data_IF_650951492580
#
_entry.id   IF_650951492580
#
_cell.length_a   1.000
_cell.length_b   1.000
_cell.length_c   1.000
_cell.angle_alpha   90.00
_cell.angle_beta   90.00
_cell.angle_gamma   90.00
#
_symmetry.space_group_name_H-M   'P 1'
#
loop_
_entity.id
_entity.type
_entity.pdbx_description
1 polymer ?
#
# COMPACT_ATOMS: atom_id res chain seq x y z
N UNK A 1 21.11 5.34 0.35
CA UNK A 1 20.31 5.81 -0.44
C UNK A 1 19.28 4.98 0.16
N UNK A 2 18.14 5.70 0.56
CA UNK A 2 16.74 4.86 1.03
C UNK A 2 17.78 3.68 1.99
N UNK A 3 18.45 3.88 3.13
CA UNK A 3 19.15 2.56 3.53
C UNK A 3 17.82 2.48 5.25
N UNK A 4 17.71 3.50 5.49
CA UNK A 4 16.38 3.18 6.48
C UNK A 4 15.42 2.57 6.52
N UNK A 5 15.04 1.65 5.00
CA UNK A 5 13.77 1.07 5.24
C UNK A 5 14.11 -0.23 3.93
N UNK A 6 15.53 -0.18 3.98
CA UNK A 6 15.94 -1.30 3.04
C UNK A 6 15.38 -3.46 3.65
N UNK A 7 15.23 -3.40 4.54
CA UNK A 7 14.37 -4.73 4.72
C UNK A 7 13.35 -4.49 5.18
N UNK A 8 12.51 -3.58 5.67
CA UNK A 8 11.13 -3.34 6.20
C UNK A 8 9.97 -2.94 5.24
N UNK A 9 8.49 -3.89 5.74
CA UNK A 9 7.86 -3.94 4.97
C UNK A 9 6.85 -3.03 4.99
N UNK A 10 6.71 -2.05 4.08
CA UNK A 10 5.81 -0.38 4.27
C UNK A 10 4.79 -1.07 3.03
N UNK A 11 3.52 -0.51 4.02
CA UNK A 11 2.25 -0.90 3.91
C UNK A 11 1.22 0.07 3.24
N UNK A 12 0.76 0.18 1.95
CA UNK A 12 0.41 1.47 1.19
C UNK A 12 -1.19 1.58 2.15
N UNK A 13 -1.24 2.77 2.74
CA UNK A 13 -2.89 3.21 2.85
C UNK A 13 -4.17 3.09 2.29
N UNK A 14 -3.98 2.29 1.06
CA UNK A 14 -5.27 1.68 0.10
C UNK A 14 -6.07 0.65 0.19
N UNK A 15 -7.38 0.46 -0.05
CA UNK A 15 -8.23 -0.36 0.21
C UNK A 15 -7.47 -1.77 -0.12
N UNK A 16 -6.71 -1.78 -0.97
CA UNK A 16 -6.02 -3.44 -0.99
C UNK A 16 -4.53 -3.36 0.21
N UNK A 17 -4.50 -2.49 0.94
CA UNK A 17 -3.57 -2.37 1.64
C UNK A 17 -2.29 -3.48 1.04
N UNK A 18 -1.44 -2.83 -0.03
CA UNK A 18 -0.51 -3.40 -0.54
C UNK A 18 0.76 -2.90 -0.06
N UNK A 19 0.97 -4.17 0.82
CA UNK A 19 2.69 -4.78 1.09
C UNK A 19 3.73 -4.43 -0.17
N UNK A 20 4.68 -3.48 0.38
CA UNK A 20 5.76 -3.16 -0.61
C UNK A 20 6.91 -3.69 0.24
N UNK A 21 6.90 -5.14 -0.31
CA UNK A 21 7.99 -6.20 0.09
C UNK A 21 9.17 -6.07 -0.51
N UNK A 22 9.50 -5.54 -1.85
CA UNK A 22 10.81 -5.74 -2.71
C UNK A 22 11.42 -4.61 -2.57
N UNK A 23 13.07 -4.52 -2.01
CA UNK A 23 13.12 -3.04 -2.71
C UNK A 23 13.57 -1.94 -3.42
N UNK A 24 12.78 -2.58 -4.94
CA UNK A 24 12.56 -2.11 -5.93
C UNK A 24 11.30 -0.93 -5.78
N UNK A 25 10.56 -1.45 -5.00
CA UNK A 25 9.22 -0.98 -4.79
C UNK A 25 9.47 0.23 -4.18
N UNK A 26 10.02 -0.28 -2.38
CA UNK A 26 10.40 1.13 -1.48
C UNK A 26 11.27 2.05 -2.37
N UNK A 27 12.35 1.78 -2.60
CA UNK A 27 13.33 2.56 -3.50
C UNK A 27 12.50 3.73 -4.19
N UNK A 28 11.46 3.06 -5.43
CA UNK A 28 10.59 3.47 -6.47
C UNK A 28 9.97 4.99 -5.55
N UNK A 29 9.14 4.42 -4.70
CA UNK A 29 8.22 5.61 -3.49
C UNK A 29 9.02 6.03 -3.04
N UNK A 30 10.27 6.07 -2.23
CA UNK A 30 11.14 6.84 -1.06
C UNK A 30 12.05 7.90 -2.16
N UNK A 31 12.92 7.34 -2.82
CA UNK A 31 13.56 7.83 -4.07
C UNK A 31 13.49 9.40 -4.51
N UNK A 32 14.23 10.20 -3.87
CA UNK A 32 14.25 11.75 -4.54
C UNK A 32 13.18 12.30 -3.86
N UNK A 33 12.60 12.00 -2.73
CA UNK A 33 11.48 12.95 -2.13
C UNK A 33 12.06 12.73 -0.74
N UNK A 34 11.61 14.24 -0.12
CA UNK A 34 11.00 14.63 1.37
C UNK A 34 10.28 13.34 2.29
N UNK A 35 10.79 12.91 3.11
CA UNK A 35 10.44 11.80 3.87
C UNK A 35 9.50 12.55 5.56
N UNK A 36 8.18 12.20 5.25
CA UNK A 36 7.84 12.25 6.63
C UNK A 36 7.67 11.50 7.64
N UNK A 37 8.04 11.45 8.57
CA UNK A 37 8.09 10.43 9.41
C UNK A 37 6.81 10.89 10.17
N UNK A 38 5.72 10.57 10.75
CA UNK A 38 4.31 10.68 11.12
C UNK A 38 4.30 9.90 12.68
N UNK A 39 5.13 10.52 13.39
CA UNK A 39 4.81 9.49 14.72
C UNK A 39 3.75 10.01 15.37
N UNK A 40 2.41 9.20 15.73
CA UNK A 40 1.31 9.72 16.34
C UNK A 40 0.41 8.33 16.74
N UNK A 41 -0.51 8.40 17.85
CA UNK A 41 -0.94 7.84 18.66
C UNK A 41 -2.92 7.94 18.67
N UNK A 42 -3.49 6.80 18.31
CA UNK A 42 -5.20 6.90 18.29
C UNK A 42 -5.48 7.03 19.86
N UNK A 43 -5.09 7.26 20.58
CA UNK A 43 -5.07 7.64 22.32
C UNK A 43 -5.27 9.02 22.54
N UNK A 44 -3.92 9.45 21.52
CA UNK A 44 -3.51 10.71 21.98
C UNK A 44 -4.73 12.25 21.47
N UNK A 45 -5.89 12.83 22.11
CA UNK A 45 -6.65 14.06 21.36
C UNK A 45 -5.48 14.50 20.76
N UNK A 46 -4.13 15.06 21.06
CA UNK A 46 -3.64 15.90 19.99
C UNK A 46 -3.28 15.72 18.63
N UNK A 47 -3.11 13.97 18.63
CA UNK A 47 -2.79 13.64 17.03
C UNK A 47 -4.01 13.47 16.59
N UNK A 48 -5.18 13.30 16.67
CA UNK A 48 -6.60 13.35 16.58
C UNK A 48 -6.87 15.07 15.73
N UNK A 49 -6.37 15.95 16.56
CA UNK A 49 -6.56 17.42 16.22
C UNK A 49 -5.70 17.43 14.87
N UNK A 50 -4.85 16.91 15.22
CA UNK A 50 -3.41 17.62 13.79
C UNK A 50 -3.58 16.57 13.00
N UNK A 51 -3.92 15.34 12.79
CA UNK A 51 -4.29 14.15 11.26
C UNK A 51 -5.05 15.30 10.50
N UNK A 52 -6.67 15.82 10.97
CA UNK A 52 -7.02 16.77 9.64
C UNK A 52 -5.79 17.85 8.96
N UNK A 53 -5.45 18.78 9.87
CA UNK A 53 -4.25 19.50 9.04
C UNK A 53 -2.79 18.86 8.29
N UNK A 54 -2.64 17.42 8.47
CA UNK A 54 -1.56 17.05 8.07
C UNK A 54 -2.16 16.35 6.66
N UNK A 55 -3.48 15.20 7.06
CA UNK A 55 -3.86 15.40 5.67
C UNK A 55 -4.16 16.46 4.71
N UNK A 56 -4.78 17.59 5.01
CA UNK A 56 -4.95 18.62 4.07
C UNK A 56 -3.81 19.02 3.54
N UNK A 57 -2.53 19.64 4.24
CA UNK A 57 -1.22 19.89 4.08
C UNK A 57 -0.48 18.66 3.14
N UNK A 58 -0.97 17.92 3.05
CA UNK A 58 -0.17 16.60 1.93
C UNK A 58 -1.08 16.89 1.02
N UNK A 59 -2.38 16.71 1.17
CA UNK A 59 -3.58 16.62 -0.55
C UNK A 59 -3.05 18.34 -0.69
N UNK A 60 -2.84 19.09 -0.17
CA UNK A 60 -2.45 20.48 -1.16
C UNK A 60 -1.16 20.16 -1.89
N UNK A 61 -0.35 19.61 -1.29
CA UNK A 61 0.71 19.40 -1.74
C UNK A 61 1.45 18.44 -2.74
N UNK A 62 0.19 17.69 -2.75
CA UNK A 62 0.11 16.48 -3.88
C UNK A 62 -1.24 16.00 -4.80
N UNK A 63 -1.99 16.46 -4.76
CA UNK A 63 -3.28 16.48 -5.58
C UNK A 63 -3.21 17.48 -6.72
N UNK A 64 -3.50 16.89 -8.43
CA UNK A 64 -3.33 17.68 -9.52
C UNK A 64 -4.37 18.93 -9.35
N UNK A 65 -5.48 18.66 -8.73
CA UNK A 65 -6.38 20.22 -8.06
C UNK A 65 -5.83 21.39 -7.70
N UNK A 66 -4.57 20.74 -6.57
CA UNK A 66 -3.68 22.02 -5.91
C UNK A 66 -2.87 22.74 -6.86
N UNK A 67 -1.76 21.67 -7.42
CA UNK A 67 -0.63 21.75 -7.96
C UNK A 67 -0.90 20.99 -9.37
N UNK A 68 -0.28 21.84 -10.46
CA UNK A 68 0.54 20.97 -11.80
C UNK A 68 1.39 20.16 -11.55
N UNK A 69 2.16 19.56 -10.54
CA UNK A 69 3.07 19.00 -10.21
C UNK A 69 2.83 18.48 -9.19
N UNK A 70 2.59 17.02 -8.58
CA UNK A 70 2.88 16.71 -6.99
C UNK A 70 4.29 16.81 -6.68
N UNK A 71 4.73 17.18 -5.38
CA UNK A 71 5.32 17.45 -4.76
C UNK A 71 6.80 16.21 -4.65
N UNK A 72 7.35 16.50 -4.22
CA UNK A 72 8.21 15.38 -4.21
C UNK A 72 8.25 14.77 -2.62
N UNK A 73 7.41 14.69 -2.26
CA UNK A 73 6.88 14.55 -0.94
C UNK A 73 6.64 12.92 -0.12
N UNK A 74 6.63 12.23 0.50
CA UNK A 74 6.35 10.55 1.16
C UNK A 74 5.93 10.70 2.47
N UNK A 75 4.83 10.77 2.36
CA UNK A 75 4.46 10.52 4.01
C UNK A 75 4.16 9.00 4.81
N UNK A 76 5.09 9.05 5.75
CA UNK A 76 5.54 7.46 6.33
C UNK A 76 4.17 7.51 8.00
N UNK A 77 3.28 7.01 8.06
CA UNK A 77 2.95 6.41 9.28
C UNK A 77 3.48 5.90 10.06
N UNK A 78 3.61 6.10 11.38
CA UNK A 78 4.64 5.12 12.27
C UNK A 78 3.53 5.70 13.53
N UNK A 79 2.50 4.28 14.03
CA UNK A 79 1.77 4.00 15.41
C UNK A 79 2.82 3.45 16.32
N UNK A 80 2.67 4.64 17.60
CA UNK A 80 3.01 3.97 19.00
C UNK A 80 1.88 3.39 19.54
N UNK A 81 0.90 2.85 19.10
CA UNK A 81 -0.58 2.37 19.55
C UNK A 81 -0.32 0.99 20.06
N UNK A 82 -1.33 0.93 21.16
CA UNK A 82 -1.10 -0.19 21.81
C UNK A 82 -1.83 -1.87 21.30
N UNK A 83 -3.03 -1.38 19.99
CA UNK A 83 -3.71 -2.14 19.30
C UNK A 83 -3.31 -1.69 18.15
N UNK A 84 -3.77 -3.38 17.61
CA UNK A 84 -3.74 -2.85 16.14
C UNK A 84 -5.41 -2.31 15.34
N UNK A 85 -5.99 -2.46 16.34
CA UNK A 85 -7.84 -1.50 15.80
C UNK A 85 -7.07 -0.19 16.27
N UNK A 86 -6.48 0.57 16.91
CA UNK A 86 -6.22 1.98 16.90
C UNK A 86 -5.40 2.28 15.62
N UNK A 87 -4.63 1.83 15.69
CA UNK A 87 -3.94 1.75 14.30
C UNK A 87 -4.51 2.08 12.97
N UNK A 88 -5.56 1.13 12.96
CA UNK A 88 -6.49 0.81 11.80
C UNK A 88 -7.78 2.09 11.39
N UNK A 89 -8.28 2.31 12.81
CA UNK A 89 -8.97 3.18 13.14
C UNK A 89 -8.40 4.84 12.73
N UNK A 90 -6.80 4.86 12.91
CA UNK A 90 -6.71 6.07 12.75
C UNK A 90 -6.10 6.52 11.61
N UNK A 91 -5.61 5.24 10.80
CA UNK A 91 -5.22 5.17 9.16
C UNK A 91 -6.30 6.08 8.59
N UNK A 92 -7.65 5.24 8.61
CA UNK A 92 -8.95 6.35 8.17
C UNK A 92 -8.97 7.73 8.10
N UNK A 93 -8.06 8.58 8.88
CA UNK A 93 -8.20 9.61 9.01
C UNK A 93 -6.91 10.48 7.96
N UNK A 94 -5.86 9.24 7.59
CA UNK A 94 -4.59 9.87 6.94
C UNK A 94 -5.28 9.65 5.31
N UNK A 95 -3.79 9.95 4.81
CA UNK A 95 -3.98 10.33 3.26
C UNK A 95 -3.79 8.78 2.94
N UNK A 96 -5.07 8.18 1.65
CA UNK A 96 -4.70 7.27 1.48
C UNK A 96 -3.27 6.49 0.57
N UNK A 97 -2.45 7.91 0.16
CA UNK A 97 -1.32 8.02 -0.50
C UNK A 97 -0.31 7.59 0.63
N UNK A 98 -0.40 7.84 2.05
CA UNK A 98 0.49 7.49 2.83
C UNK A 98 0.99 5.75 2.56
N UNK A 99 2.18 5.94 3.44
CA UNK A 99 2.78 4.56 4.05
C UNK A 99 2.45 4.60 5.24
N UNK A 100 2.43 3.49 5.55
CA UNK A 100 2.70 2.73 7.47
C UNK A 100 3.47 1.43 7.60
N UNK A 101 3.75 1.20 8.74
CA UNK A 101 4.36 0.15 9.26
C UNK A 101 3.52 -0.51 9.54
N UNK A 102 3.66 -2.13 9.21
CA UNK A 102 2.82 -2.98 10.15
C UNK A 102 3.16 -2.62 11.83
N UNK A 103 1.54 -3.68 12.32
CA UNK A 103 1.30 -3.16 13.24
C UNK A 103 2.95 -4.33 14.70
N UNK A 104 2.49 -5.38 13.98
CA UNK A 104 3.84 -6.34 14.43
C UNK A 104 5.10 -5.88 14.37
N UNK A 105 5.51 -5.07 13.57
CA UNK A 105 6.85 -4.51 13.03
C UNK A 105 7.93 -3.83 14.24
N UNK A 106 8.59 -4.43 14.97
CA UNK A 106 9.37 -4.17 15.96
C UNK A 106 9.97 -2.59 15.79
N UNK A 107 10.26 -2.48 14.37
CA UNK A 107 11.07 -1.60 13.68
C UNK A 107 10.16 0.63 14.01
N UNK A 108 9.04 0.18 14.23
CA UNK A 108 8.44 1.28 14.77
C UNK A 108 8.88 2.03 16.42
N UNK A 109 9.50 0.95 17.45
CA UNK A 109 9.69 1.28 18.59
C UNK A 109 11.20 1.76 18.24
N UNK A 110 12.07 1.12 17.37
CA UNK A 110 13.41 1.25 16.89
C UNK A 110 13.26 2.95 16.02
N UNK A 111 12.49 3.59 15.41
CA UNK A 111 12.46 4.18 14.63
C UNK A 111 11.98 5.02 15.80
N UNK A 112 11.19 5.06 16.65
CA UNK A 112 10.91 6.23 18.04
C UNK A 112 12.16 6.79 19.01
N UNK A 113 12.65 5.55 19.06
CA UNK A 113 14.48 5.87 19.95
C UNK A 113 14.93 6.46 18.74
N UNK A 114 15.61 5.87 17.51
CA UNK A 114 16.28 6.49 16.79
C UNK A 114 16.32 8.29 16.52
N UNK A 115 14.90 8.78 16.51
CA UNK A 115 14.78 9.83 16.22
C UNK A 115 14.56 10.29 17.70
N UNK A 116 14.55 9.96 18.93
CA UNK A 116 14.51 10.29 20.38
C UNK A 116 12.79 11.46 20.33
N UNK A 117 11.96 10.15 19.77
CA UNK A 117 10.79 11.18 19.98
C UNK A 117 10.26 11.31 21.37
N UNK A 118 10.25 12.54 21.96
CA UNK A 118 9.50 12.23 23.46
C UNK A 118 7.78 12.83 23.44
N UNK A 119 7.89 13.41 22.74
CA UNK A 119 6.43 14.34 22.49
C UNK A 119 5.30 13.78 21.14
N UNK A 120 4.02 13.56 21.14
CA UNK A 120 2.63 13.35 19.73
C UNK A 120 2.11 14.82 20.14
N UNK A 121 1.60 14.82 18.79
CA UNK A 121 2.42 14.08 17.70
C UNK A 121 3.69 14.99 17.52
N UNK A 122 4.65 14.15 16.49
CA UNK A 122 5.84 14.31 15.96
C UNK A 122 6.04 14.19 14.69
N UNK A 123 6.76 14.93 13.38
CA UNK A 123 6.47 15.14 12.22
C UNK A 123 8.12 15.55 12.15
N UNK A 124 9.08 14.16 12.12
CA UNK A 124 10.06 14.63 11.67
C UNK A 124 10.64 14.23 9.98
N UNK A 125 11.21 15.41 9.59
CA UNK A 125 11.36 15.72 8.16
C UNK A 125 12.87 15.19 8.21
N UNK A 126 12.85 14.47 6.83
CA UNK A 126 13.71 13.81 6.15
C UNK A 126 14.58 13.84 4.96
N UNK A 127 15.59 14.67 4.80
CA UNK A 127 16.05 14.42 3.10
C UNK A 127 16.08 13.55 2.76
N UNK A 128 16.29 12.94 1.39
CA UNK A 128 16.22 12.02 0.20
C UNK A 128 17.32 11.19 0.57
N UNK A 129 18.78 11.76 1.77
CA UNK A 129 19.71 10.93 2.07
C UNK A 129 19.58 10.22 3.21
N UNK A 130 18.38 9.94 4.22
CA UNK A 130 17.61 9.87 5.37
C UNK A 130 18.27 10.80 6.38
N UNK A 131 19.16 11.88 6.21
CA UNK A 131 19.84 12.65 7.18
C UNK A 131 18.18 13.47 7.61
N UNK A 132 18.12 14.08 9.13
CA UNK A 132 17.19 15.09 9.23
C UNK A 132 17.75 16.49 9.13
N UNK A 133 16.33 16.86 8.41
CA UNK A 133 16.07 18.13 7.98
C UNK A 133 15.88 19.28 9.09
N UNK A 134 14.59 18.36 9.83
CA UNK A 134 13.85 19.30 10.98
C UNK A 134 13.36 18.00 11.65
N UNK A 135 13.57 18.53 12.96
CA UNK A 135 13.48 17.25 13.96
C UNK A 135 11.92 17.24 14.35
N UNK A 136 11.15 18.23 14.27
CA UNK A 136 9.64 18.28 14.85
C UNK A 136 9.13 19.04 14.52
N UNK A 137 8.52 19.14 12.75
CA UNK A 137 7.86 20.03 11.76
C UNK A 137 6.60 20.23 12.59
N UNK A 138 5.55 19.95 13.34
CA UNK A 138 4.29 20.08 13.78
C UNK A 138 3.94 21.52 13.72
N UNK A 139 4.87 22.72 14.46
CA UNK A 139 4.67 23.65 14.60
C UNK A 139 4.77 24.84 13.08
N UNK A 140 5.84 23.97 12.53
CA UNK A 140 6.01 25.02 11.00
C UNK A 140 4.91 24.48 10.19
N UNK A 141 4.59 23.23 10.54
CA UNK A 141 2.77 23.29 9.70
C UNK A 141 1.68 23.45 9.91
N UNK A 142 1.61 23.69 10.88
CA UNK A 142 0.44 24.63 11.71
C UNK A 142 0.85 25.97 11.03
N UNK A 143 2.17 26.43 11.79
CA UNK A 143 2.14 27.86 10.87
C UNK A 143 2.36 28.70 9.41
N UNK A 144 2.67 27.85 9.35
CA UNK A 144 3.37 28.06 7.64
C UNK A 144 1.98 27.19 6.40
N UNK A 145 1.86 25.83 6.93
CA UNK A 145 1.12 24.98 6.16
C UNK A 145 1.73 24.74 4.81
N UNK A 146 0.98 24.86 3.62
CA UNK A 146 1.75 24.29 2.44
C UNK A 146 3.46 24.90 2.00
N UNK A 147 3.50 25.94 2.76
CA UNK A 147 4.58 27.01 2.15
C UNK A 147 5.87 26.46 2.74
N UNK A 148 6.20 26.01 4.15
CA UNK A 148 6.87 25.20 4.62
C UNK A 148 7.92 24.39 3.58
N UNK A 149 7.30 23.64 2.59
CA UNK A 149 7.74 22.50 1.63
C UNK A 149 8.90 23.54 0.88
N UNK A 150 8.42 24.73 0.90
CA UNK A 150 9.83 25.75 -0.12
C UNK A 150 10.82 25.55 0.70
N UNK A 151 10.82 25.77 1.34
CA UNK A 151 11.93 25.75 2.66
C UNK A 151 12.65 24.09 2.61
N UNK A 152 11.75 23.47 2.90
CA UNK A 152 12.10 21.78 2.74
C UNK A 152 12.38 21.75 1.24
N UNK A 153 12.46 21.84 0.50
CA UNK A 153 12.54 21.47 -0.67
C UNK A 153 13.80 22.23 -1.22
N UNK A 154 14.27 23.12 -0.88
CA UNK A 154 15.76 24.51 -0.73
C UNK A 154 16.79 23.85 -0.14
N UNK A 155 15.85 23.33 1.14
CA UNK A 155 16.82 22.58 2.09
C UNK A 155 17.65 21.03 1.78
N UNK A 156 16.54 20.51 1.02
CA UNK A 156 16.62 19.07 0.65
C UNK A 156 17.70 19.03 -0.16
N UNK A 157 18.15 19.98 -1.29
CA UNK A 157 18.68 19.78 -2.39
C UNK A 157 17.85 18.62 -3.29
N UNK A 158 16.66 18.71 -3.49
CA UNK A 158 16.43 17.86 -4.63
C UNK A 158 16.82 18.19 -5.74
N UNK A 159 16.64 17.01 -6.00
CA UNK A 159 16.90 16.97 -7.98
C UNK A 159 15.52 17.05 -8.40
N UNK A 160 15.83 18.03 -9.69
CA UNK A 160 14.26 18.62 -10.46
C UNK A 160 14.38 17.57 -11.54
N UNK A 161 12.85 16.73 -10.29
CA UNK A 161 12.66 16.12 -11.67
C UNK A 161 11.91 16.56 -12.70
N UNK A 162 11.71 17.78 -13.13
CA UNK A 162 11.08 18.17 -14.40
C UNK A 162 11.31 17.67 -15.75
N UNK A 163 12.10 16.98 -16.02
CA UNK A 163 12.50 16.25 -17.25
C UNK A 163 11.52 15.19 -17.42
N UNK A 164 10.75 14.27 -16.52
CA UNK A 164 10.47 13.11 -16.08
C UNK A 164 8.71 13.78 -16.23
N UNK A 165 8.43 12.48 -16.88
CA UNK A 165 6.76 12.94 -17.37
C UNK A 165 5.90 12.81 -16.28
N UNK A 166 5.26 13.54 -15.41
CA UNK A 166 4.08 13.71 -13.85
C UNK A 166 4.11 12.26 -13.85
N UNK A 167 4.95 11.70 -12.58
CA UNK A 167 4.39 9.86 -12.52
C UNK A 167 3.01 10.21 -12.05
N UNK A 168 2.59 9.93 -12.89
CA UNK A 168 0.67 9.66 -12.40
C UNK A 168 0.85 8.43 -11.97
N UNK A 169 1.20 8.30 -10.53
CA UNK A 169 0.58 6.88 -9.65
C UNK A 169 -0.60 6.45 -9.75
N UNK A 170 -1.26 6.93 -10.58
CA UNK A 170 -2.08 6.20 -11.29
C UNK A 170 -1.81 4.72 -12.00
N UNK A 171 -1.78 3.74 -11.27
CA UNK A 171 -1.61 2.40 -11.71
C UNK A 171 -2.78 2.01 -12.73
N UNK A 172 -2.40 3.29 -13.82
CA UNK A 172 -3.28 2.66 -15.12
C UNK A 172 -2.14 1.29 -15.50
N UNK A 173 -2.65 0.13 -14.76
CA UNK A 173 -2.28 -1.13 -15.21
C UNK A 173 -1.14 -0.33 -16.33
N UNK A 174 0.27 -1.36 -16.29
CA UNK A 174 0.90 -1.63 -17.45
C UNK A 174 0.24 -2.66 -18.74
N UNK A 175 -1.10 -3.18 -18.86
CA UNK A 175 -1.31 -3.58 -20.02
C UNK A 175 -1.32 -2.83 -21.07
N UNK A 176 -0.85 -3.27 -21.92
CA UNK A 176 -0.75 -2.60 -23.45
C UNK A 176 -2.44 -2.43 -24.11
N UNK A 177 -3.03 -1.55 -24.17
CA UNK A 177 -3.87 -0.99 -25.27
C UNK A 177 -4.52 -2.54 -25.55
N UNK A 178 -3.47 -3.71 -26.25
CA UNK A 178 -3.63 -4.94 -26.85
C UNK A 178 -3.62 -6.30 -26.17
N UNK A 179 -3.74 -5.88 -24.48
CA UNK A 179 -3.48 -6.85 -23.62
C UNK A 179 -5.46 -8.08 -23.45
N UNK A 180 -6.59 -6.83 -24.04
CA UNK A 180 -7.97 -7.59 -23.98
C UNK A 180 -7.41 -8.71 -25.55
N UNK A 181 -6.93 -8.03 -26.19
CA UNK A 181 -6.81 -9.05 -27.81
C UNK A 181 -5.97 -9.53 -26.97
N UNK A 182 -4.86 -9.70 -26.02
CA UNK A 182 -3.62 -11.04 -26.48
C UNK A 182 -4.22 -12.03 -25.96
N UNK A 183 -4.90 -11.49 -24.53
CA UNK A 183 -6.03 -12.59 -23.86
C UNK A 183 -6.28 -13.84 -24.16
N UNK A 184 -6.89 -12.64 -25.63
CA UNK A 184 -8.10 -13.67 -26.40
C UNK A 184 -6.72 -14.60 -27.33
N UNK A 185 -5.76 -14.26 -27.81
CA UNK A 185 -5.07 -15.22 -28.53
C UNK A 185 -4.05 -16.06 -28.58
N UNK A 186 -3.65 -16.02 -26.97
CA UNK A 186 -3.04 -17.13 -25.88
C UNK A 186 -3.91 -17.07 -25.03
N UNK A 187 -5.27 -17.69 -25.10
CA UNK A 187 -6.44 -18.42 -24.09
C UNK A 187 -5.65 -20.14 -24.68
N UNK A 188 -5.07 -19.84 -23.59
CA UNK A 188 -4.08 -22.06 -23.64
C UNK A 188 -5.53 -22.45 -23.42
N UNK A 189 -5.69 -23.70 -24.20
CA UNK A 189 -6.91 -24.55 -24.31
C UNK A 189 -7.48 -25.48 -22.67
N UNK A 190 -7.40 -24.78 -21.65
CA UNK A 190 -7.85 -25.61 -20.93
C UNK A 190 -9.29 -25.85 -20.72
N UNK A 191 -10.27 -25.22 -21.36
CA UNK A 191 -11.77 -25.33 -21.49
C UNK A 191 -11.65 -26.51 -22.49
N UNK A 192 -10.39 -27.09 -23.12
CA UNK A 192 -10.63 -28.01 -23.99
C UNK A 192 -10.85 -29.66 -23.27
N UNK A 193 -9.80 -29.09 -22.15
CA UNK A 193 -9.88 -30.46 -20.98
C UNK A 193 -10.76 -30.48 -20.51
N UNK A 194 -11.53 -29.46 -20.01
CA UNK A 194 -12.74 -29.60 -18.67
C UNK A 194 -13.72 -29.82 -19.47
N UNK A 195 -14.09 -29.67 -20.60
CA UNK A 195 -15.32 -30.19 -21.54
C UNK A 195 -15.12 -31.94 -21.95
N UNK A 196 -13.89 -32.71 -22.38
CA UNK A 196 -13.50 -33.91 -22.33
C UNK A 196 -13.43 -34.68 -21.16
N UNK A 197 -13.14 -34.05 -20.04
CA UNK A 197 -13.58 -34.60 -18.39
C UNK A 197 -15.12 -34.81 -18.19
N UNK A 198 -15.66 -33.83 -18.70
CA UNK A 198 -17.37 -33.93 -18.16
C UNK A 198 -18.04 -35.10 -18.93
N UNK A 199 -17.96 -35.11 -20.27
CA UNK A 199 -17.98 -35.98 -21.29
C UNK A 199 -17.81 -37.98 -21.21
N UNK A 200 -16.68 -37.90 -20.19
CA UNK A 200 -16.43 -38.90 -19.82
C UNK A 200 -17.38 -39.82 -18.84
N UNK A 201 -17.14 -38.84 -17.46
CA UNK A 201 -17.63 -39.18 -16.69
C UNK A 201 -19.86 -39.37 -16.50
N UNK A 202 -20.52 -38.70 -18.05
CA UNK A 202 -21.34 -39.27 -17.90
C UNK A 202 -21.63 -40.28 -18.67
N UNK A 203 -20.74 -40.83 -19.23
CA UNK A 203 -20.91 -42.10 -19.88
C UNK A 203 -20.61 -43.37 -19.20
N UNK A 204 -19.59 -43.37 -18.24
CA UNK A 204 -19.34 -44.22 -16.81
C UNK A 204 -20.52 -44.69 -16.21
N UNK A 205 -21.30 -43.59 -15.95
CA UNK A 205 -22.90 -43.81 -14.96
C UNK A 205 -23.65 -44.11 -15.62
N UNK A 206 -23.61 -44.19 -17.02
CA UNK A 206 -24.69 -45.20 -18.16
C UNK A 206 -24.46 -46.25 -18.35
N UNK A 207 -23.46 -47.21 -18.23
CA UNK A 207 -23.45 -48.19 -18.54
C UNK A 207 -23.02 -49.14 -17.37
N UNK A 208 -22.97 -48.51 -16.39
CA UNK A 208 -23.29 -48.96 -14.90
C UNK A 208 -24.43 -49.70 -14.47
N UNK A 209 -26.20 -48.42 -15.25
CA UNK A 209 -27.24 -48.95 -14.38
C UNK A 209 -27.93 -50.08 -16.12
N UNK A 210 -26.99 -50.29 -17.08
CA UNK A 210 -27.70 -51.27 -17.90
C UNK A 210 -27.27 -52.65 -17.56
N UNK A 211 -26.55 -52.63 -16.97
CA UNK A 211 -26.30 -54.42 -16.52
C UNK A 211 -26.74 -55.28 -15.32
N UNK A 212 -27.86 -54.63 -14.71
CA UNK A 212 -28.32 -55.17 -13.30
C UNK A 212 -29.84 -55.50 -13.77
N UNK A 213 -30.10 -56.66 -14.30
CA UNK A 213 -31.59 -57.25 -14.45
C UNK A 213 -31.53 -58.30 -15.34
N UNK A 214 -30.99 -59.58 -14.68
CA UNK A 214 -31.04 -60.78 -15.26
C UNK A 214 -30.71 -62.05 -14.44
N UNK A 215 -31.64 -63.20 -14.21
CA UNK A 215 -31.46 -64.51 -13.50
C UNK A 215 -31.24 -64.47 -11.98
N UNK A 216 -31.80 -65.29 -11.12
CA UNK A 216 -32.57 -66.03 -11.59
C UNK A 216 -32.95 -66.64 -10.04
N UNK A 217 -34.03 -67.52 -10.16
CA UNK A 217 -34.54 -68.96 -8.87
C UNK A 217 -35.25 -68.08 -8.18
N UNK A 218 -36.65 -68.67 -8.14
CA UNK A 218 -36.86 -70.06 -8.06
C UNK A 218 -37.34 -70.83 -6.79
N UNK A 219 -38.56 -70.82 -7.27
CA UNK A 219 -39.36 -71.83 -6.36
C UNK A 219 -39.58 -71.96 -4.90
N UNK A 220 -40.60 -72.01 -4.49
CA UNK A 220 -41.70 -72.89 -3.88
C UNK A 220 -40.68 -73.97 -2.32
N UNK A 221 -41.86 -74.42 -1.74
CA UNK A 221 -42.85 -74.45 -1.00
C UNK A 221 -42.73 -75.24 0.60
N UNK A 222 -44.24 -75.28 1.17
CA UNK A 222 -44.92 -75.32 2.08
C UNK A 222 -44.80 -74.36 3.21
#
# INVERSE_FOLDING_TARGET
MVDLFYDHVLVKNNKDQEELDTEREVVLRLQNRILLLFFASAESDTCQQFAPTLHDFFKKLTDEFYVERSAQLALLYISLDQSEEQLENFLKELPKKSLFLAYEDPYRRELEAMFNVEELPTVVVLRPDCSILVPNAVEEIIRLGPDCYRNWHEAAELLDRNFLITEDFQEKSMRSFTDPVRRLKYKVEDEKKKKKKKKQTCNDDREAEAGANDRDEGRSLW
#
